data_IF_085417690879
#
_entry.id   IF_085417690879
#
_cell.length_a   1.000
_cell.length_b   1.000
_cell.length_c   1.000
_cell.angle_alpha   90.00
_cell.angle_beta   90.00
_cell.angle_gamma   90.00
#
_symmetry.space_group_name_H-M   'P 1'
#
loop_
_entity.id
_entity.type
_entity.pdbx_description
1 polymer ?
#
# COMPACT_ATOMS: atom_id res chain seq x y z
N UNK A 1 18.20 1.21 3.34
CA UNK A 1 17.50 1.36 2.25
C UNK A 1 16.14 0.38 2.22
N UNK A 2 15.89 1.00 1.64
CA UNK A 2 13.76 0.93 1.45
C UNK A 2 14.09 -0.11 0.47
N UNK A 3 13.62 -1.38 0.67
CA UNK A 3 13.17 -2.60 -0.09
C UNK A 3 11.89 -3.37 -0.47
N UNK A 4 12.02 -3.78 -1.04
CA UNK A 4 10.46 -4.33 -1.62
C UNK A 4 9.86 -4.18 -2.93
N UNK A 5 8.67 -4.81 -3.13
CA UNK A 5 8.22 -4.49 -4.47
C UNK A 5 6.64 -4.26 -4.06
N UNK A 6 6.08 -3.77 -5.01
CA UNK A 6 4.67 -3.16 -4.94
C UNK A 6 3.81 -4.68 -4.93
N UNK A 7 2.72 -4.61 -3.30
CA UNK A 7 2.04 -4.92 -2.78
C UNK A 7 0.62 -4.90 -3.20
N UNK A 8 0.34 -4.25 -4.27
CA UNK A 8 -1.13 -3.65 -4.58
C UNK A 8 -0.93 -3.54 -6.10
N UNK A 9 -2.31 -4.33 -6.64
CA UNK A 9 -2.22 -4.07 -8.12
C UNK A 9 -3.08 -2.73 -8.58
N UNK A 10 -2.50 -1.32 -8.34
CA UNK A 10 -2.80 0.02 -8.59
C UNK A 10 -3.30 0.45 -10.54
N UNK A 11 -4.69 0.50 -10.40
CA UNK A 11 -4.60 1.35 -12.11
C UNK A 11 -3.90 2.71 -11.70
N UNK A 12 -2.99 2.63 -13.32
CA UNK A 12 -2.29 4.01 -13.68
C UNK A 12 -0.71 3.47 -13.04
N UNK A 13 -0.69 2.58 -12.60
CA UNK A 13 0.47 2.23 -11.93
C UNK A 13 2.14 2.31 -13.11
N UNK A 14 3.01 2.54 -12.23
CA UNK A 14 4.41 3.16 -13.42
C UNK A 14 4.92 2.05 -13.67
N UNK A 15 4.78 1.00 -13.66
CA UNK A 15 5.40 -0.34 -13.85
C UNK A 15 5.66 -0.77 -15.58
N UNK A 16 4.96 -0.10 -16.80
CA UNK A 16 4.95 -0.37 -17.62
C UNK A 16 6.45 1.09 -18.20
N UNK A 17 6.42 1.95 -17.68
CA UNK A 17 7.25 3.16 -17.97
C UNK A 17 8.56 3.07 -16.50
N UNK A 18 8.73 2.13 -15.97
CA UNK A 18 9.93 2.13 -15.44
C UNK A 18 11.30 2.02 -15.69
N UNK A 19 11.66 1.51 -16.77
CA UNK A 19 12.80 1.59 -17.46
C UNK A 19 12.96 3.22 -18.10
N UNK A 20 11.99 3.73 -18.47
CA UNK A 20 12.33 5.06 -18.92
C UNK A 20 11.89 6.18 -17.92
N UNK A 21 11.73 5.88 -16.74
CA UNK A 21 11.87 6.97 -15.92
C UNK A 21 12.78 6.95 -14.99
N UNK A 22 13.60 5.83 -15.01
CA UNK A 22 15.27 5.40 -14.63
C UNK A 22 16.21 6.39 -15.32
N UNK A 23 16.10 6.54 -16.56
CA UNK A 23 16.68 7.62 -17.00
C UNK A 23 16.91 8.88 -16.66
N UNK A 24 15.65 9.14 -16.42
CA UNK A 24 15.53 10.78 -15.75
C UNK A 24 16.21 10.50 -14.27
N UNK A 25 16.25 9.27 -13.54
CA UNK A 25 16.81 9.53 -12.24
C UNK A 25 18.23 10.11 -11.88
N UNK A 26 18.73 10.85 -11.15
CA UNK A 26 20.24 11.19 -11.01
C UNK A 26 20.81 10.05 -10.14
N UNK A 27 21.89 10.20 -10.47
CA UNK A 27 23.03 8.42 -9.99
C UNK A 27 23.21 8.94 -8.95
N UNK A 28 22.77 10.06 -7.86
CA UNK A 28 23.39 10.29 -6.73
C UNK A 28 21.97 11.28 -6.46
N UNK A 29 21.41 11.44 -5.31
CA UNK A 29 20.17 12.23 -4.60
C UNK A 29 20.38 11.76 -2.86
N UNK A 30 19.99 12.88 -2.21
CA UNK A 30 19.76 12.66 -0.56
C UNK A 30 17.96 12.23 -0.50
N UNK A 31 16.93 12.65 -0.98
CA UNK A 31 15.58 12.34 -0.63
C UNK A 31 15.01 12.15 -1.97
N UNK A 32 14.29 10.83 -1.79
CA UNK A 32 13.39 10.97 -2.97
C UNK A 32 11.94 12.10 -2.64
N UNK A 33 11.12 12.37 -2.97
CA UNK A 33 9.86 12.48 -3.08
C UNK A 33 8.81 11.67 -4.08
N UNK A 34 8.09 11.23 -4.04
CA UNK A 34 7.06 10.87 -4.88
C UNK A 34 5.30 11.73 -4.17
N UNK A 35 4.75 12.39 -4.72
CA UNK A 35 3.50 12.68 -4.84
C UNK A 35 2.36 12.15 -5.15
N UNK A 36 2.53 11.15 -5.86
CA UNK A 36 2.13 10.15 -6.38
C UNK A 36 2.10 8.54 -6.45
N UNK A 37 2.52 8.62 -5.50
CA UNK A 37 3.32 6.72 -5.62
C UNK A 37 2.23 5.83 -5.70
N UNK A 38 0.80 5.77 -5.75
CA UNK A 38 0.52 4.91 -6.23
C UNK A 38 0.80 3.54 -5.65
N UNK A 39 0.76 2.13 -6.50
CA UNK A 39 1.59 0.97 -5.86
C UNK A 39 2.62 0.85 -5.27
N UNK A 40 3.66 1.71 -5.43
CA UNK A 40 5.38 2.34 -5.01
C UNK A 40 6.02 1.77 -6.39
N UNK A 41 5.97 1.31 -7.80
CA UNK A 41 6.84 0.74 -8.83
C UNK A 41 8.08 1.75 -9.26
N UNK A 42 7.86 2.64 -8.98
CA UNK A 42 9.34 3.32 -8.81
C UNK A 42 10.03 2.91 -7.76
N UNK A 43 9.63 3.77 -6.80
CA UNK A 43 9.87 3.86 -4.72
C UNK A 43 10.58 2.22 -4.82
N UNK A 44 10.14 1.11 -5.08
CA UNK A 44 10.50 0.07 -4.68
C UNK A 44 11.70 -0.32 -6.12
N UNK A 45 11.58 0.05 -7.36
CA UNK A 45 12.70 -0.29 -8.31
C UNK A 45 13.81 0.56 -7.77
N UNK A 46 13.90 1.75 -7.44
CA UNK A 46 14.71 2.00 -7.02
C UNK A 46 15.64 2.35 -5.64
N UNK A 47 15.23 1.67 -4.84
CA UNK A 47 15.79 1.01 -3.35
C UNK A 47 16.54 2.18 -2.66
N UNK A 48 15.48 3.40 -2.70
CA UNK A 48 16.10 4.70 -1.84
C UNK A 48 16.15 4.16 -0.49
N UNK A 49 17.46 5.24 0.20
CA UNK A 49 17.33 5.30 1.54
C UNK A 49 16.96 6.21 2.47
N UNK A 50 16.01 7.06 1.58
CA UNK A 50 14.74 7.99 2.51
C UNK A 50 13.65 8.47 1.45
N UNK A 51 12.51 7.84 1.78
CA UNK A 51 11.49 8.44 0.98
C UNK A 51 10.54 9.50 1.61
N UNK A 52 10.05 10.74 1.02
CA UNK A 52 8.85 10.89 1.05
C UNK A 52 8.12 10.84 0.42
N UNK A 53 6.26 10.04 0.89
CA UNK A 53 5.87 9.79 -0.43
C UNK A 53 4.47 9.98 -0.07
N UNK A 54 3.15 10.43 -1.12
CA UNK A 54 2.15 10.89 -0.93
C UNK A 54 1.12 10.48 -1.99
N UNK A 55 -0.12 9.97 -1.96
CA UNK A 55 -1.41 9.64 -2.86
C UNK A 55 -2.75 10.39 -2.08
N UNK A 56 -3.14 10.62 -3.27
CA UNK A 56 -4.56 11.60 -3.32
C UNK A 56 -5.52 10.28 -2.21
N UNK A 57 -5.33 8.74 -2.74
CA UNK A 57 -6.15 8.11 -2.36
C UNK A 57 -5.43 8.16 -0.51
N UNK A 58 -6.49 8.61 0.71
CA UNK A 58 -6.26 8.26 1.61
C UNK A 58 -6.02 6.45 2.62
N UNK A 59 -6.61 5.33 2.04
CA UNK A 59 -7.00 4.68 2.32
C UNK A 59 -5.38 3.77 1.68
N UNK A 60 -5.17 4.11 0.51
CA UNK A 60 -3.72 3.54 -0.11
C UNK A 60 -2.37 4.12 0.96
N UNK A 61 -2.95 5.34 1.16
CA UNK A 61 -1.74 5.86 2.29
C UNK A 61 -1.69 5.23 3.64
N UNK A 62 -2.57 4.82 4.05
CA UNK A 62 -2.67 4.05 4.99
C UNK A 62 -2.47 3.15 4.92
N UNK A 63 -2.89 1.99 4.36
CA UNK A 63 -1.57 0.87 4.02
C UNK A 63 0.16 1.49 3.88
N UNK A 64 0.55 2.12 3.62
CA UNK A 64 1.70 2.50 3.68
C UNK A 64 1.80 2.79 5.28
N UNK A 65 1.52 3.78 6.04
CA UNK A 65 1.75 3.61 7.08
C UNK A 65 1.71 2.60 8.45
N UNK A 66 0.54 1.38 8.08
CA UNK A 66 0.70 0.34 8.79
C UNK A 66 1.77 -0.31 8.22
N UNK A 67 2.03 -0.35 7.44
CA UNK A 67 3.59 -0.59 6.48
C UNK A 67 4.77 -0.57 7.70
N UNK A 68 4.61 0.93 7.88
CA UNK A 68 5.66 1.40 8.52
C UNK A 68 5.89 1.25 9.93
N UNK A 69 4.79 0.91 10.89
CA UNK A 69 4.88 0.33 12.00
C UNK A 69 4.52 -0.98 12.73
N UNK A 70 5.68 -1.09 13.07
CA UNK A 70 5.66 -2.95 13.65
C UNK A 70 4.38 -3.46 14.45
N UNK A 71 3.94 -2.79 14.96
CA UNK A 71 2.71 -3.27 15.66
C UNK A 71 1.00 -3.18 15.07
N UNK A 72 1.35 -2.62 14.47
CA UNK A 72 0.38 -2.13 13.39
C UNK A 72 0.22 -3.55 12.00
N UNK A 73 1.88 -3.60 11.44
CA UNK A 73 1.53 -4.82 10.57
C UNK A 73 1.66 -6.02 11.12
N UNK A 74 2.09 -6.49 12.06
CA UNK A 74 2.02 -7.41 13.10
C UNK A 74 0.30 -7.54 12.82
N UNK A 75 -0.68 -6.64 13.42
CA UNK A 75 -1.98 -6.99 13.49
C UNK A 75 -2.78 -6.93 11.99
N UNK A 76 -2.40 -6.57 11.31
CA UNK A 76 -2.58 -6.77 9.49
C UNK A 76 -2.00 -8.38 9.18
N UNK A 77 -1.51 -8.48 9.48
CA UNK A 77 -0.86 -9.75 9.16
C UNK A 77 -1.86 -11.02 9.83
N UNK A 78 -2.44 -10.43 11.19
CA UNK A 78 -3.17 -11.53 11.80
C UNK A 78 -4.81 -11.64 10.90
N UNK A 79 -5.36 -10.41 10.51
CA UNK A 79 -6.30 -10.54 9.99
C UNK A 79 -6.46 -10.96 8.36
N UNK A 80 -5.14 -10.58 8.05
CA UNK A 80 -5.06 -11.51 6.49
C UNK A 80 -5.10 -12.66 6.38
N UNK A 81 -4.22 -13.29 7.60
CA UNK A 81 -4.73 -15.20 7.89
C UNK A 81 -5.46 -15.63 8.33
N UNK A 82 -6.57 -14.85 9.04
CA UNK A 82 -7.78 -15.18 8.90
C UNK A 82 -8.46 -15.58 7.53
N UNK A 83 -8.35 -13.97 6.70
CA UNK A 83 -8.74 -14.39 5.65
C UNK A 83 -8.69 -15.19 4.64
N UNK A 84 -7.52 -15.52 4.85
CA UNK A 84 -6.66 -16.84 3.80
C UNK A 84 -7.47 -17.89 4.47
N UNK A 85 -7.32 -18.15 6.15
CA UNK A 85 -8.05 -19.38 6.01
C UNK A 85 -9.77 -19.75 6.04
N UNK A 86 -10.73 -18.46 5.80
CA UNK A 86 -12.00 -18.10 5.72
C UNK A 86 -12.56 -18.17 4.02
N UNK A 87 -10.89 -18.29 3.19
CA UNK A 87 -11.04 -17.63 1.70
C UNK A 87 -11.91 -18.52 0.99
N UNK A 88 -12.83 -18.21 0.70
CA UNK A 88 -13.61 -18.23 -0.70
C UNK A 88 -14.23 -17.58 -1.73
N UNK A 89 -15.14 -17.54 -2.96
CA UNK A 89 -15.40 -17.35 -3.91
C UNK A 89 -16.68 -15.81 -2.88
N UNK A 90 -17.59 -16.33 -2.39
CA UNK A 90 -18.59 -15.93 -1.16
C UNK A 90 -17.91 -14.65 -0.76
N UNK A 91 -17.07 -15.45 0.07
CA UNK A 91 -16.18 -14.54 1.19
C UNK A 91 -15.31 -13.33 0.91
N UNK A 92 -14.74 -13.40 -0.74
CA UNK A 92 -14.00 -12.34 -1.45
C UNK A 92 -15.08 -11.54 -2.07
N UNK A 93 -16.45 -11.90 -2.37
CA UNK A 93 -17.28 -10.93 -3.04
C UNK A 93 -18.05 -10.05 -1.72
N UNK A 94 -18.09 -10.65 -0.58
CA UNK A 94 -18.74 -9.88 0.73
C UNK A 94 -17.55 -9.27 0.88
N UNK A 95 -16.23 -9.53 1.05
CA UNK A 95 -15.61 -8.59 1.39
C UNK A 95 -15.45 -7.45 0.23
N UNK A 96 -15.12 -7.85 -0.91
CA UNK A 96 -15.03 -6.48 -1.83
C UNK A 96 -16.24 -5.42 -1.75
N UNK A 97 -17.65 -6.02 -1.63
CA UNK A 97 -18.59 -5.20 -1.24
C UNK A 97 -19.30 -4.83 -0.33
N UNK A 98 -18.19 -4.74 0.62
CA UNK A 98 -18.63 -4.13 2.01
C UNK A 98 -18.87 -2.46 1.86
N UNK A 99 -19.92 -1.74 1.95
CA UNK A 99 -20.17 -0.48 1.30
C UNK A 99 -19.14 0.95 2.80
N UNK A 100 -18.03 1.25 2.09
CA UNK A 100 -17.05 1.57 2.96
C UNK A 100 -17.51 3.14 3.42
N UNK A 101 -18.66 3.32 2.95
CA UNK A 101 -19.58 5.15 3.31
C UNK A 101 -20.21 4.71 4.72
N UNK A 102 -20.76 3.75 5.32
CA UNK A 102 -21.69 2.98 6.18
C UNK A 102 -21.17 2.66 6.98
N UNK A 103 -21.67 2.37 8.15
CA UNK A 103 -21.32 1.76 9.89
C UNK A 103 -20.59 0.67 9.52
N UNK A 104 -20.82 -0.46 8.55
CA UNK A 104 -20.00 -1.55 8.63
C UNK A 104 -18.70 -1.52 8.16
N UNK A 105 -18.94 -0.67 7.39
CA UNK A 105 -17.11 0.19 6.86
C UNK A 105 -16.19 0.89 7.92
N UNK A 106 -16.97 1.60 8.74
CA UNK A 106 -16.52 2.23 10.31
C UNK A 106 -15.89 0.93 11.15
N UNK A 107 -16.41 0.31 11.22
CA UNK A 107 -16.10 -1.30 11.84
C UNK A 107 -14.87 -1.95 10.94
N UNK A 108 -14.99 -1.86 10.36
CA UNK A 108 -13.57 -2.67 9.10
C UNK A 108 -12.32 -1.65 9.14
N UNK A 109 -13.29 -0.56 8.73
CA UNK A 109 -12.03 0.71 9.54
C UNK A 109 -11.46 1.23 10.56
N UNK A 110 -12.18 0.67 11.74
CA UNK A 110 -12.02 0.50 12.52
C UNK A 110 -10.91 -0.73 13.22
N UNK A 111 -11.54 -1.46 12.95
CA UNK A 111 -10.29 -2.72 12.23
C UNK A 111 -9.15 -2.49 11.77
N UNK A 112 -9.10 -2.10 10.94
CA UNK A 112 -7.90 -1.62 9.78
C UNK A 112 -7.21 0.17 10.66
N UNK A 113 -8.29 0.81 11.56
CA UNK A 113 -7.53 1.51 12.11
C UNK A 113 -6.99 1.37 13.00
N UNK A 114 -6.86 0.11 13.77
CA UNK A 114 -6.36 -0.24 15.04
C UNK A 114 -4.99 -0.59 14.28
N UNK A 115 -5.15 -1.01 12.87
CA UNK A 115 -3.47 -1.06 12.54
C UNK A 115 -3.23 0.36 12.03
N UNK A 116 -3.93 1.80 11.90
CA UNK A 116 -3.82 2.60 11.50
C UNK A 116 -3.07 3.47 13.02
#
# INVERSE_FOLDING_TARGET
MIKGKPFVKWAGGKRQIIDKLKEYVPDEFGVYYEPFVGGGALLFELSVGKAIINDSNKELMNVYNVLCDENKFKKMCGVLNRYEVEHSEDFYYEIRNKDRNKNTYKIIRGQLELFI
#
